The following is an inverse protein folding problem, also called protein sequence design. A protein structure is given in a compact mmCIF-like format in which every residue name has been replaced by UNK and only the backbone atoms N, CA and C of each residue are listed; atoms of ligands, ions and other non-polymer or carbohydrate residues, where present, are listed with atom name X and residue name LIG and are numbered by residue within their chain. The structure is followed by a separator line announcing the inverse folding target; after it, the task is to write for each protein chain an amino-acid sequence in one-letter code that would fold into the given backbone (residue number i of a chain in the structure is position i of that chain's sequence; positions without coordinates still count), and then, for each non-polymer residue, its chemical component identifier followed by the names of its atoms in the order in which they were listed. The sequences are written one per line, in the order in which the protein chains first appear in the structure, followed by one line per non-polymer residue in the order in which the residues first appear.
data_IF_366721273744
#
_entry.id   IF_366721273744
#
_cell.length_a   1.000
_cell.length_b   1.000
_cell.length_c   1.000
_cell.angle_alpha   90.00
_cell.angle_beta   90.00
_cell.angle_gamma   90.00
#
_symmetry.space_group_name_H-M   'P 1'
#
loop_
_entity.id
_entity.type
_entity.pdbx_description
1 polymer ?
#
# COMPACT_ATOMS: atom_id res chain seq x y z
N UNK A 1 6.44 11.50 -12.68
CA UNK A 1 6.19 10.63 -11.49
C UNK A 1 5.86 9.33 -12.29
N UNK A 2 6.32 7.94 -11.55
CA UNK A 2 6.32 7.51 -12.41
C UNK A 2 5.23 6.04 -12.01
N UNK A 3 4.71 5.60 -12.73
CA UNK A 3 3.41 4.50 -12.82
C UNK A 3 4.50 3.20 -12.06
N UNK A 4 4.30 2.50 -11.21
CA UNK A 4 4.34 1.28 -10.40
C UNK A 4 3.77 0.77 -10.94
N UNK A 5 3.64 -0.15 -12.02
CA UNK A 5 3.50 -1.53 -11.86
C UNK A 5 4.50 -2.77 -12.35
N UNK A 6 4.54 -3.55 -11.27
CA UNK A 6 5.82 -4.33 -11.24
C UNK A 6 5.42 -5.42 -11.48
N UNK A 7 5.87 -5.87 -12.51
CA UNK A 7 5.49 -7.21 -13.50
C UNK A 7 7.21 -7.60 -12.89
N UNK A 8 7.45 -9.01 -12.01
CA UNK A 8 9.11 -9.50 -12.33
C UNK A 8 8.78 -10.59 -13.31
N UNK A 9 9.67 -10.43 -14.38
CA UNK A 9 10.25 -11.27 -15.53
C UNK A 9 11.64 -11.64 -14.51
N UNK A 10 11.57 -13.11 -14.39
CA UNK A 10 12.55 -14.13 -14.19
C UNK A 10 13.72 -13.95 -15.11
N UNK A 11 15.02 -13.19 -15.07
CA UNK A 11 16.01 -13.58 -16.34
C UNK A 11 17.01 -14.17 -15.41
N UNK A 12 18.00 -15.44 -15.72
CA UNK A 12 18.45 -16.38 -14.87
C UNK A 12 19.95 -15.13 -15.58
N UNK A 13 21.16 -15.50 -14.68
CA UNK A 13 21.96 -15.45 -15.21
C UNK A 13 22.89 -16.34 -14.72
N UNK A 14 24.37 -16.56 -15.58
CA UNK A 14 25.50 -17.42 -15.69
C UNK A 14 26.41 -16.94 -14.71
N UNK A 15 26.88 -17.18 -13.37
CA UNK A 15 28.38 -17.00 -13.71
C UNK A 15 29.43 -18.42 -13.80
N UNK A 16 30.23 -17.94 -14.00
CA UNK A 16 31.52 -19.19 -14.56
C UNK A 16 32.99 -18.63 -13.64
N UNK A 17 33.78 -19.29 -13.17
CA UNK A 17 35.35 -19.22 -13.37
C UNK A 17 35.28 -19.55 -11.31
N UNK A 18 36.41 -19.83 -11.38
CA UNK A 18 37.56 -20.15 -11.78
C UNK A 18 38.78 -21.19 -10.65
N UNK A 19 39.43 -21.99 -11.15
CA UNK A 19 40.10 -22.78 -10.32
C UNK A 19 40.93 -22.59 -9.16
N UNK A 20 41.54 -23.06 -8.06
CA UNK A 20 43.17 -22.67 -7.72
C UNK A 20 43.16 -24.27 -6.42
N UNK A 21 43.76 -24.94 -6.95
CA UNK A 21 44.92 -25.32 -5.37
C UNK A 21 44.18 -26.57 -4.07
N UNK A 22 45.09 -27.88 -4.23
CA UNK A 22 44.50 -28.67 -3.38
C UNK A 22 45.37 -29.00 -2.60
N UNK A 23 45.16 -29.84 -1.11
CA UNK A 23 45.99 -30.74 -0.58
C UNK A 23 44.95 -31.53 0.70
N UNK A 24 45.49 -32.95 1.17
CA UNK A 24 45.16 -33.78 1.10
C UNK A 24 45.03 -33.75 2.89
N UNK A 25 44.07 -34.73 3.13
CA UNK A 25 44.59 -35.35 4.69
C UNK A 25 43.64 -35.04 5.95
N UNK A 26 43.19 -35.34 6.41
CA UNK A 26 43.10 -35.34 8.14
C UNK A 26 41.62 -35.46 8.76
N UNK A 27 41.38 -37.07 9.15
CA UNK A 27 39.77 -37.01 9.80
C UNK A 27 40.17 -36.73 11.40
N UNK A 28 39.03 -36.17 11.84
CA UNK A 28 38.82 -36.19 13.54
C UNK A 28 37.38 -36.12 13.26
N UNK A 29 37.17 -37.21 14.18
CA UNK A 29 35.76 -38.32 14.28
C UNK A 29 35.04 -37.46 15.75
N UNK A 30 33.88 -37.44 15.39
CA UNK A 30 32.43 -37.21 16.56
C UNK A 30 32.33 -35.98 17.24
N UNK A 31 30.68 -35.82 16.86
CA UNK A 31 30.13 -35.17 17.89
C UNK A 31 28.72 -35.21 17.32
N UNK A 32 28.05 -36.21 17.78
CA UNK A 32 26.66 -36.77 17.90
C UNK A 32 25.62 -35.62 17.56
N UNK A 33 24.32 -35.89 17.04
CA UNK A 33 23.08 -35.49 16.98
C UNK A 33 22.46 -34.70 16.35
N UNK A 34 22.57 -35.49 15.28
CA UNK A 34 21.44 -35.33 13.85
C UNK A 34 20.10 -35.57 13.93
N UNK A 35 19.24 -34.47 15.16
CA UNK A 35 17.93 -34.08 15.53
C UNK A 35 17.60 -33.22 14.79
N UNK A 36 16.47 -32.88 14.24
CA UNK A 36 16.11 -32.32 13.27
C UNK A 36 15.86 -30.36 13.97
N UNK A 37 16.51 -29.72 13.86
CA UNK A 37 16.35 -28.26 14.21
C UNK A 37 16.77 -27.43 13.02
N UNK A 38 15.14 -27.08 12.00
CA UNK A 38 15.35 -26.06 11.23
C UNK A 38 16.03 -25.34 11.66
N UNK A 39 16.74 -24.93 10.33
CA UNK A 39 17.57 -23.07 10.41
C UNK A 39 16.82 -22.31 11.01
N UNK A 40 17.61 -21.42 11.86
CA UNK A 40 17.08 -19.76 12.04
C UNK A 40 16.64 -19.08 11.08
N UNK A 41 15.57 -18.76 10.98
CA UNK A 41 14.78 -17.53 10.48
C UNK A 41 14.61 -16.41 11.69
N UNK A 42 15.67 -15.48 11.77
CA UNK A 42 15.30 -14.48 12.62
C UNK A 42 13.64 -14.05 13.11
N UNK A 43 13.37 -13.58 14.02
CA UNK A 43 12.53 -13.11 14.74
C UNK A 43 12.47 -11.55 13.88
N UNK A 44 12.06 -11.77 13.38
CA UNK A 44 11.68 -10.04 12.26
C UNK A 44 10.45 -10.27 11.27
N UNK A 45 9.41 -11.49 10.69
CA UNK A 45 8.79 -11.02 10.20
C UNK A 45 6.84 -11.40 10.94
N UNK A 46 7.02 -11.53 12.24
CA UNK A 46 5.68 -11.72 13.01
C UNK A 46 5.00 -10.59 13.56
N UNK A 47 5.83 -8.90 13.66
CA UNK A 47 4.91 -7.76 13.62
C UNK A 47 4.06 -7.47 12.53
N UNK A 48 4.23 -7.99 11.51
CA UNK A 48 3.84 -7.57 9.68
C UNK A 48 2.35 -8.63 9.40
N UNK A 49 1.58 -9.49 9.98
CA UNK A 49 0.81 -9.92 10.18
C UNK A 49 -0.51 -9.96 10.87
N UNK A 50 -0.64 -9.20 12.25
CA UNK A 50 -1.28 -8.49 12.67
C UNK A 50 -1.89 -7.13 11.98
N UNK A 51 -2.42 -6.79 11.26
CA UNK A 51 -2.35 -5.55 10.46
C UNK A 51 -3.68 -6.03 9.19
N UNK A 52 -3.17 -7.05 8.67
CA UNK A 52 -3.86 -7.66 7.71
C UNK A 52 -4.96 -8.06 7.78
N UNK A 53 -4.99 -8.89 8.37
CA UNK A 53 -6.04 -9.41 9.12
C UNK A 53 -7.29 -8.89 10.25
N UNK A 54 -6.73 -7.32 10.40
CA UNK A 54 -7.25 -6.68 11.04
C UNK A 54 -8.50 -5.95 9.79
N UNK A 55 -8.01 -5.11 9.20
CA UNK A 55 -8.66 -4.61 8.10
C UNK A 55 -9.91 -5.95 7.08
N UNK A 56 -9.88 -7.13 7.16
CA UNK A 56 -10.62 -7.92 6.89
C UNK A 56 -11.77 -8.22 7.78
N UNK A 57 -12.03 -7.72 8.92
CA UNK A 57 -13.11 -7.92 9.93
C UNK A 57 -13.55 -6.77 9.56
N UNK A 58 -13.48 -5.25 9.69
CA UNK A 58 -14.18 -4.36 9.43
C UNK A 58 -14.22 -3.18 8.65
N UNK A 59 -13.33 -3.52 7.15
CA UNK A 59 -12.89 -2.95 6.29
C UNK A 59 -13.86 -2.11 5.87
N UNK A 60 -15.06 -1.74 6.29
CA UNK A 60 -15.56 -0.58 5.93
C UNK A 60 -15.99 0.43 6.43
N UNK A 61 -15.67 0.81 8.17
CA UNK A 61 -16.09 1.59 9.14
C UNK A 61 -15.18 2.56 9.52
N UNK A 62 -13.80 1.87 9.26
CA UNK A 62 -12.30 2.95 10.11
C UNK A 62 -12.15 3.87 8.99
N UNK A 63 -12.13 4.54 9.43
CA UNK A 63 -11.16 6.13 9.22
C UNK A 63 -9.82 6.00 9.50
N UNK A 64 -8.86 6.28 8.00
CA UNK A 64 -7.71 6.11 8.24
C UNK A 64 -7.02 7.44 8.36
N UNK A 65 -5.85 7.63 8.34
CA UNK A 65 -5.04 8.04 7.52
C UNK A 65 -4.27 7.98 6.44
N UNK A 66 -3.80 8.63 5.96
CA UNK A 66 -3.40 8.87 4.20
C UNK A 66 -2.46 7.67 4.14
N UNK A 67 -1.48 7.52 5.41
CA UNK A 67 -0.85 6.44 5.21
C UNK A 67 -1.48 4.74 5.53
N UNK A 68 -1.98 4.81 6.57
CA UNK A 68 -3.21 3.74 6.51
C UNK A 68 -4.16 3.06 5.06
N UNK A 69 -4.32 4.85 4.94
CA UNK A 69 -5.07 4.38 3.33
C UNK A 69 -4.22 3.36 1.86
N UNK A 70 -3.19 4.24 2.43
CA UNK A 70 -2.62 3.74 1.29
C UNK A 70 -1.71 2.15 1.03
N UNK A 71 -1.43 1.68 2.30
CA UNK A 71 -1.73 0.32 2.73
C UNK A 71 -2.79 -1.01 2.48
N UNK A 72 -4.57 -0.13 2.84
CA UNK A 72 -5.65 -0.73 2.92
C UNK A 72 -5.76 -0.75 1.12
N UNK A 73 -5.45 0.08 0.55
CA UNK A 73 -6.09 0.21 -1.28
C UNK A 73 -5.22 -0.55 -1.84
N UNK A 74 -3.62 -0.78 -1.20
CA UNK A 74 -2.80 -1.76 -1.77
C UNK A 74 -3.32 -3.21 -1.46
N UNK A 75 -3.72 -3.48 -0.52
CA UNK A 75 -4.45 -4.89 -0.24
C UNK A 75 -5.31 -5.37 -0.81
N UNK A 76 -6.63 -4.22 -0.81
CA UNK A 76 -8.08 -4.26 -1.65
C UNK A 76 -7.64 -4.37 -3.42
N UNK A 77 -6.97 -3.47 -3.70
CA UNK A 77 -5.97 -3.81 -5.48
C UNK A 77 -5.80 -5.16 -5.62
N UNK A 78 -4.73 -6.30 -4.59
CA UNK A 78 -4.28 -7.16 -4.88
C UNK A 78 -5.65 -7.95 -4.49
N UNK A 79 -6.59 -8.11 -4.00
CA UNK A 79 -8.13 -9.02 -3.71
C UNK A 79 -8.90 -8.39 -5.32
N UNK A 80 -8.14 -7.93 -6.43
CA UNK A 80 -9.21 -7.19 -7.30
C UNK A 80 -9.97 -6.15 -7.20
N UNK A 81 -10.07 -5.52 -6.27
CA UNK A 81 -10.88 -4.14 -5.86
C UNK A 81 -10.78 -3.38 -6.03
N UNK A 82 -11.30 -2.15 -6.35
CA UNK A 82 -11.22 -0.67 -6.33
C UNK A 82 -11.70 0.06 -5.61
N UNK A 83 -11.47 1.60 -5.06
CA UNK A 83 -12.53 2.09 -4.18
C UNK A 83 -13.82 2.45 -5.37
N UNK A 84 -15.08 2.70 -4.43
CA UNK A 84 -16.36 3.00 -5.16
C UNK A 84 -16.42 4.53 -4.39
N UNK A 85 -16.53 4.24 -3.05
CA UNK A 85 -16.85 6.26 -2.70
C UNK A 85 -15.55 6.15 -1.69
N UNK A 86 -15.90 7.71 -1.35
CA UNK A 86 -14.04 8.08 -0.50
C UNK A 86 -15.25 9.35 0.65
N UNK A 87 -14.95 8.83 1.90
CA UNK A 87 -15.30 9.67 2.89
C UNK A 87 -14.23 10.49 3.70
N UNK A 88 -14.06 11.86 3.60
CA UNK A 88 -12.79 12.61 4.58
C UNK A 88 -13.30 13.73 5.52
N UNK A 89 -12.67 13.55 6.58
CA UNK A 89 -12.80 14.26 7.48
C UNK A 89 -11.61 15.22 8.02
N UNK A 90 -11.22 15.99 8.97
CA UNK A 90 -10.35 16.33 9.78
C UNK A 90 -10.06 15.56 10.91
N UNK A 91 -9.06 14.90 11.30
CA UNK A 91 -8.51 13.79 12.39
C UNK A 91 -8.15 14.44 13.37
N UNK A 92 -7.92 15.14 13.50
CA UNK A 92 -7.00 16.19 14.71
C UNK A 92 -7.68 17.67 14.63
N UNK A 93 -8.56 17.98 15.49
CA UNK A 93 -8.74 19.58 15.61
C UNK A 93 -8.03 20.35 16.51
N UNK A 94 -6.54 19.74 16.75
CA UNK A 94 -5.38 20.68 17.43
C UNK A 94 -5.11 21.91 16.23
N UNK A 95 -5.41 22.84 16.59
CA UNK A 95 -4.87 23.85 15.78
C UNK A 95 -3.39 23.98 15.42
N UNK A 96 -3.16 24.16 14.19
CA UNK A 96 -2.00 24.16 13.43
C UNK A 96 -1.39 22.82 12.72
N UNK A 97 -1.97 21.52 12.90
CA UNK A 97 -1.92 20.89 12.14
C UNK A 97 -3.19 20.21 11.30
N UNK A 98 -2.81 20.17 10.17
CA UNK A 98 -3.83 20.12 8.76
C UNK A 98 -3.35 18.29 8.62
N UNK A 99 -4.78 17.65 9.25
CA UNK A 99 -4.29 15.96 9.29
C UNK A 99 -5.89 15.90 9.07
N UNK A 100 -5.71 15.08 8.06
CA UNK A 100 -7.34 14.11 7.45
C UNK A 100 -7.04 13.03 8.03
N UNK A 101 -8.85 12.18 7.65
CA UNK A 101 -8.85 10.78 7.41
C UNK A 101 -9.56 10.54 6.54
N UNK A 102 -9.49 9.47 6.05
CA UNK A 102 -9.99 8.95 5.09
C UNK A 102 -10.55 7.49 5.43
N UNK A 103 -11.87 7.66 4.66
CA UNK A 103 -12.61 5.82 4.79
C UNK A 103 -13.05 5.47 3.49
N UNK A 104 -13.22 4.24 2.87
CA UNK A 104 -13.06 3.83 1.45
C UNK A 104 -15.17 2.61 1.57
N UNK A 105 -15.49 2.57 0.66
CA UNK A 105 -16.23 1.19 -0.13
C UNK A 105 -15.50 0.77 -0.96
N UNK A 106 -15.98 -0.23 -1.67
CA UNK A 106 -15.24 -1.09 -2.47
C UNK A 106 -16.10 -1.99 -3.16
N UNK A 107 -15.56 -2.14 -4.56
CA UNK A 107 -15.98 -2.86 -5.63
C UNK A 107 -15.28 -3.70 -6.47
N UNK A 108 -16.08 -4.67 -7.41
CA UNK A 108 -15.20 -5.08 -8.03
C UNK A 108 -14.41 -4.49 -9.00
N UNK A 109 -13.23 -5.06 -9.75
CA UNK A 109 -12.52 -4.03 -10.08
C UNK A 109 -13.02 -4.18 -11.74
N UNK A 110 -13.50 -3.52 -12.75
CA UNK A 110 -13.72 -3.63 -14.02
C UNK A 110 -12.55 -4.47 -14.80
N UNK A 111 -12.54 -4.72 -15.77
CA UNK A 111 -11.37 -5.06 -16.74
C UNK A 111 -10.83 -4.20 -16.74
N UNK A 112 -9.38 -3.97 -16.86
CA UNK A 112 -8.76 -2.95 -17.35
C UNK A 112 -8.32 -1.25 -16.86
N UNK A 113 -9.56 -1.85 -15.41
CA UNK A 113 -9.62 -0.30 -14.94
C UNK A 113 -8.34 -0.15 -14.13
N UNK A 114 -8.34 1.48 -14.55
CA UNK A 114 -7.22 2.36 -13.35
C UNK A 114 -7.62 3.39 -12.40
N UNK A 115 -6.93 3.45 -11.55
CA UNK A 115 -8.07 4.61 -10.47
C UNK A 115 -6.98 5.11 -9.36
N UNK A 116 -7.03 6.62 -9.29
CA UNK A 116 -6.45 7.19 -8.16
C UNK A 116 -7.04 8.25 -7.39
N UNK A 117 -6.74 7.87 -5.97
CA UNK A 117 -7.83 8.72 -5.12
C UNK A 117 -6.71 9.46 -4.39
N UNK A 118 -7.44 10.81 -3.35
CA UNK A 118 -6.44 12.03 -3.08
C UNK A 118 -7.51 12.66 -2.20
N UNK A 119 -6.90 13.19 -0.95
CA UNK A 119 -7.76 13.92 0.27
C UNK A 119 -6.72 14.87 0.51
N UNK A 120 -7.46 16.06 0.50
CA UNK A 120 -6.48 17.11 0.94
C UNK A 120 -7.50 18.87 0.44
N UNK A 121 -6.92 19.53 0.67
CA UNK A 121 -7.27 20.94 0.29
C UNK A 121 -8.13 21.06 -1.47
N UNK A 122 -8.90 22.43 -1.59
CA UNK A 122 -9.65 22.21 -2.73
C UNK A 122 -8.56 22.62 -3.79
N UNK A 123 -7.60 23.34 -3.59
CA UNK A 123 -6.73 23.58 -4.50
C UNK A 123 -5.91 22.63 -4.98
N UNK A 124 -5.08 21.87 -3.89
CA UNK A 124 -4.80 20.82 -4.59
C UNK A 124 -5.38 19.28 -5.09
N UNK A 125 -6.92 19.24 -4.86
CA UNK A 125 -7.37 18.36 -5.36
C UNK A 125 -8.18 18.82 -6.71
N UNK A 126 -8.14 20.16 -7.46
CA UNK A 126 -7.85 20.86 -8.16
C UNK A 126 -7.02 20.66 -9.38
N UNK A 127 -5.46 20.57 -8.52
CA UNK A 127 -3.96 20.31 -9.65
C UNK A 127 -4.21 18.93 -9.86
N UNK A 128 -5.01 17.79 -8.73
CA UNK A 128 -4.76 16.69 -8.93
C UNK A 128 -5.42 16.00 -10.12
N UNK A 129 -6.94 16.82 -10.32
CA UNK A 129 -8.08 16.28 -11.16
C UNK A 129 -7.31 16.77 -12.91
N UNK A 130 -6.40 17.78 -12.86
CA UNK A 130 -5.72 17.89 -14.00
C UNK A 130 -4.73 17.11 -14.44
N UNK A 131 -4.07 16.82 -13.61
CA UNK A 131 -3.37 15.42 -14.03
C UNK A 131 -3.55 14.20 -14.20
N UNK A 132 -5.04 13.85 -13.47
CA UNK A 132 -5.77 12.61 -13.43
C UNK A 132 -6.24 12.24 -15.37
N UNK A 133 -6.66 13.71 -15.35
CA UNK A 133 -7.71 13.80 -16.70
C UNK A 133 -6.63 13.65 -17.65
N UNK A 134 -5.32 14.13 -17.29
CA UNK A 134 -4.07 13.99 -18.79
C UNK A 134 -4.13 12.51 -19.07
N UNK A 135 -4.12 11.47 -17.88
CA UNK A 135 -3.45 10.09 -17.99
C UNK A 135 -4.98 9.53 -18.11
N UNK A 136 -6.24 9.97 -18.83
CA UNK A 136 -7.28 9.71 -19.00
C UNK A 136 -7.84 8.57 -17.91
N UNK A 137 -8.24 9.47 -16.87
CA UNK A 137 -8.99 9.62 -15.67
C UNK A 137 -9.76 10.68 -15.38
N UNK A 138 -11.33 10.04 -15.43
CA UNK A 138 -12.51 10.96 -14.73
C UNK A 138 -13.20 10.88 -13.17
N UNK A 139 -13.11 11.96 -12.73
CA UNK A 139 -13.42 12.32 -11.74
C UNK A 139 -14.82 10.78 -11.50
N UNK A 140 -15.03 10.13 -10.66
CA UNK A 140 -16.14 9.41 -10.75
C UNK A 140 -17.00 9.07 -9.03
N UNK A 141 -16.18 10.13 -8.28
CA UNK A 141 -16.50 10.37 -6.93
C UNK A 141 -15.68 11.70 -6.53
N UNK A 142 -16.18 12.32 -5.64
CA UNK A 142 -15.97 13.32 -4.97
C UNK A 142 -16.42 13.76 -3.63
N UNK A 143 -16.19 14.10 -2.38
CA UNK A 143 -16.60 14.84 -1.65
C UNK A 143 -15.98 16.30 -0.96
N UNK A 144 -16.47 17.21 -0.20
CA UNK A 144 -15.94 18.19 0.65
C UNK A 144 -16.67 17.89 1.68
N UNK A 145 -16.11 18.30 2.79
CA UNK A 145 -16.21 18.87 3.82
C UNK A 145 -15.96 20.00 4.64
N UNK A 146 -16.50 20.58 5.22
CA UNK A 146 -16.27 22.23 5.81
C UNK A 146 -16.09 22.15 7.54
N UNK A 147 -15.00 22.65 8.02
CA UNK A 147 -15.11 22.61 9.37
C UNK A 147 -16.04 24.01 9.86
N UNK A 148 -17.18 24.16 10.48
CA UNK A 148 -18.24 24.69 10.83
C UNK A 148 -17.11 26.14 11.93
N UNK A 149 -16.01 25.89 12.43
CA UNK A 149 -15.54 26.37 13.69
C UNK A 149 -14.77 27.42 12.67
N UNK A 150 -13.84 26.92 12.05
CA UNK A 150 -12.63 27.30 11.32
C UNK A 150 -12.79 27.86 9.57
N UNK A 151 -14.16 27.39 9.12
CA UNK A 151 -14.24 27.46 7.96
C UNK A 151 -13.60 26.64 6.67
N UNK A 152 -12.48 26.54 7.41
CA UNK A 152 -11.46 25.51 6.68
C UNK A 152 -12.47 24.18 5.59
N UNK A 153 -12.10 23.72 4.73
CA UNK A 153 -12.42 22.78 3.54
C UNK A 153 -10.97 21.97 3.37
N UNK A 154 -11.35 20.32 3.62
CA UNK A 154 -11.13 19.23 3.02
C UNK A 154 -11.79 18.95 2.44
N UNK A 155 -11.03 18.28 1.21
CA UNK A 155 -12.06 17.12 0.21
C UNK A 155 -11.41 15.80 -0.09
N UNK A 156 -12.15 15.26 -0.87
CA UNK A 156 -11.27 13.49 -1.08
C UNK A 156 -12.02 13.51 -2.82
N UNK A 157 -11.21 12.34 -3.21
CA UNK A 157 -11.65 12.09 -5.04
C UNK A 157 -11.41 10.88 -5.36
N UNK A 158 -12.17 10.43 -5.98
CA UNK A 158 -11.53 8.91 -6.65
C UNK A 158 -11.39 9.46 -8.31
N UNK A 159 -10.99 8.98 -8.92
CA UNK A 159 -10.58 9.14 -10.68
C UNK A 159 -10.14 8.01 -11.22
N UNK A 160 -11.48 7.24 -12.42
CA UNK A 160 -11.07 6.05 -12.72
C UNK A 160 -11.25 6.33 -14.31
N UNK A 161 -10.52 5.32 -15.22
CA UNK A 161 -10.64 5.28 -16.41
C UNK A 161 -11.72 4.83 -16.78
#
# INVERSE_FOLDING_TARGET
MRIDQASSRQVGSRQAGGKLAGAAIGALVLAALAGCASFRTSSMYAYQMSGTNAYQANGNDQWLTTADADQLVNAMAAKGMIPETIDCRFADTTPGQLAYSTKFTWKRAPANSRYHWEIGDPAYLASKEVKANRVGLRRAYAKLVQDPVTGQKVGCSIWVS
#
